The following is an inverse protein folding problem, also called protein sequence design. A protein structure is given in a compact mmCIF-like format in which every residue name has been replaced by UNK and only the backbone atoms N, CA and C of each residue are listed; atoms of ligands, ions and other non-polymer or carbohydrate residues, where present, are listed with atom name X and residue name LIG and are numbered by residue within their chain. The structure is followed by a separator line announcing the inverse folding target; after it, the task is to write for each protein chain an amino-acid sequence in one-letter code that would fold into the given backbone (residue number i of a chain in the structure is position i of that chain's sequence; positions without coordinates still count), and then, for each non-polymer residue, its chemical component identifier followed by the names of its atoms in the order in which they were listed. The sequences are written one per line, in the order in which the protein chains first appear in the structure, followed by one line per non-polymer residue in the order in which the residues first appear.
data_IF_574180834633
#
_entry.id   IF_574180834633
#
_cell.length_a   1.000
_cell.length_b   1.000
_cell.length_c   1.000
_cell.angle_alpha   90.00
_cell.angle_beta   90.00
_cell.angle_gamma   90.00
#
_symmetry.space_group_name_H-M   'P 1'
#
loop_
_entity.id
_entity.type
_entity.pdbx_description
1 polymer ?
#
# COMPACT_ATOMS: atom_id res chain seq x y z
N UNK A 1 -3.22 13.79 -9.04
CA UNK A 1 -3.78 13.41 -8.24
C UNK A 1 -3.82 11.53 -8.04
N UNK A 2 -3.55 11.30 -6.67
CA UNK A 2 -3.35 10.01 -6.69
C UNK A 2 -4.86 9.10 -6.45
N UNK A 3 -4.83 7.80 -6.82
CA UNK A 3 -5.69 7.23 -7.27
C UNK A 3 -5.98 6.75 -5.68
N UNK A 4 -7.25 6.33 -5.14
CA UNK A 4 -7.54 5.54 -4.08
C UNK A 4 -8.42 4.48 -4.13
N UNK A 5 -8.52 3.69 -3.03
CA UNK A 5 -9.49 2.28 -2.49
C UNK A 5 -9.56 1.87 -1.60
N UNK A 6 -11.29 1.89 -1.22
CA UNK A 6 -11.30 1.71 -0.02
C UNK A 6 -10.48 0.22 0.58
N UNK A 7 -10.48 -0.25 2.10
CA UNK A 7 -10.12 -1.84 2.25
C UNK A 7 -11.31 -2.10 2.31
N UNK A 8 -12.22 -2.00 2.18
CA UNK A 8 -13.38 -2.49 1.89
C UNK A 8 -13.45 -3.35 0.16
N UNK A 9 -13.17 -2.73 -0.88
CA UNK A 9 -13.17 -2.46 -1.94
C UNK A 9 -11.94 -3.31 -2.34
N UNK A 10 -10.78 -3.26 -1.57
CA UNK A 10 -9.88 -3.80 -1.67
C UNK A 10 -9.91 -5.26 -1.28
N UNK A 11 -10.79 -6.00 0.05
CA UNK A 11 -10.52 -6.95 -0.09
C UNK A 11 -11.21 -7.77 -0.72
N UNK A 12 -12.29 -7.34 -1.65
CA UNK A 12 -13.29 -7.70 -2.57
C UNK A 12 -12.52 -7.86 -3.91
N UNK A 13 -12.03 -7.39 -4.21
CA UNK A 13 -11.14 -7.97 -5.27
C UNK A 13 -10.61 -9.39 -5.16
N UNK A 14 -10.89 -9.61 -6.25
CA UNK A 14 -10.61 -11.43 -6.30
C UNK A 14 -9.52 -11.71 -6.95
N UNK A 15 -8.98 -10.74 -7.96
CA UNK A 15 -7.52 -11.02 -8.35
C UNK A 15 -6.43 -11.37 -7.48
N UNK A 16 -5.66 -12.33 -8.11
CA UNK A 16 -4.39 -12.64 -6.98
C UNK A 16 -3.05 -12.08 -7.48
N UNK A 17 -3.39 -11.26 -8.19
CA UNK A 17 -2.01 -11.27 -9.45
C UNK A 17 -1.72 -9.54 -8.58
N UNK A 18 -3.00 -8.65 -7.80
CA UNK A 18 -2.21 -7.45 -7.26
C UNK A 18 -0.93 -7.68 -6.31
N UNK A 19 -0.26 -6.47 -6.00
CA UNK A 19 0.28 -6.42 -4.87
C UNK A 19 0.09 -5.34 -4.31
N UNK A 20 -0.02 -6.12 -2.63
CA UNK A 20 -0.04 -4.98 -1.55
C UNK A 20 1.09 -5.04 -1.05
N UNK A 21 1.39 -3.57 -0.40
CA UNK A 21 2.03 -3.18 -0.06
C UNK A 21 1.67 -2.80 1.50
N UNK A 22 2.46 -3.02 2.52
CA UNK A 22 1.86 -2.08 3.91
C UNK A 22 3.73 -1.11 4.43
N UNK A 23 3.59 0.13 4.30
CA UNK A 23 4.43 0.75 4.30
C UNK A 23 4.47 1.77 5.53
N UNK A 24 3.91 0.62 6.80
CA UNK A 24 4.30 0.93 8.13
C UNK A 24 5.34 0.44 8.44
N UNK A 25 5.60 0.52 9.67
CA UNK A 25 7.01 0.19 10.32
C UNK A 25 6.68 -1.21 10.59
N UNK A 26 7.71 -2.11 10.82
CA UNK A 26 7.58 -3.59 10.80
C UNK A 26 7.39 -3.89 12.24
N UNK A 27 7.66 -3.49 13.46
CA UNK A 27 7.12 -3.65 14.67
C UNK A 27 5.19 -3.47 14.45
N UNK A 28 4.83 -2.41 13.86
CA UNK A 28 3.49 -2.08 13.25
C UNK A 28 2.98 -3.68 12.41
N UNK A 29 3.80 -3.43 11.38
CA UNK A 29 3.44 -4.59 10.53
C UNK A 29 3.42 -6.35 11.09
N UNK A 30 4.18 -6.34 12.33
CA UNK A 30 4.28 -7.77 12.68
C UNK A 30 3.05 -7.60 14.14
N UNK A 31 2.23 -6.48 14.22
CA UNK A 31 1.24 -6.38 15.29
C UNK A 31 -0.37 -7.01 14.35
N UNK A 32 -0.47 -6.87 13.60
CA UNK A 32 -1.13 -7.03 12.57
C UNK A 32 -1.20 -6.59 11.35
N UNK A 33 -1.52 -7.36 9.98
CA UNK A 33 -1.16 -6.82 8.81
C UNK A 33 -2.25 -7.33 8.20
N UNK A 34 -2.77 -6.91 6.43
CA UNK A 34 -3.64 -7.72 5.79
C UNK A 34 -3.02 -8.91 5.30
N UNK A 35 -3.83 -9.48 4.62
CA UNK A 35 -3.54 -10.71 4.38
C UNK A 35 -2.23 -10.48 3.06
N UNK A 36 -1.38 -11.37 2.53
CA UNK A 36 -0.60 -11.17 1.37
C UNK A 36 0.26 -9.57 1.31
N UNK A 37 -0.02 -8.96 2.39
CA UNK A 37 0.62 -7.83 2.09
C UNK A 37 2.04 -8.09 2.75
N UNK A 38 2.97 -7.26 1.58
CA UNK A 38 4.66 -7.18 1.75
C UNK A 38 4.89 -5.73 2.51
N UNK A 39 5.32 -6.03 3.81
CA UNK A 39 6.19 -4.87 4.42
C UNK A 39 6.94 -4.03 3.75
N UNK A 40 6.91 -2.84 3.16
CA UNK A 40 8.33 -2.20 2.55
C UNK A 40 7.68 -0.78 3.30
N UNK A 41 8.66 -0.31 4.51
CA UNK A 41 8.60 0.86 4.96
C UNK A 41 8.39 1.71 4.52
N UNK A 42 7.96 3.14 4.63
CA UNK A 42 7.52 4.07 3.97
C UNK A 42 8.74 4.60 3.56
N UNK A 43 9.81 4.93 4.25
CA UNK A 43 11.59 5.58 4.28
C UNK A 43 12.01 4.98 3.19
N UNK A 44 12.48 3.36 3.30
CA UNK A 44 12.79 2.32 1.75
C UNK A 44 12.12 2.76 0.86
N UNK A 45 11.10 2.74 0.94
CA UNK A 45 10.38 2.37 -0.55
C UNK A 45 10.54 3.75 -1.37
N UNK A 46 10.27 5.07 -0.50
CA UNK A 46 10.59 6.03 -1.15
C UNK A 46 11.86 6.50 -1.93
N UNK A 47 13.19 5.92 -0.63
CA UNK A 47 14.28 6.37 -1.46
C UNK A 47 14.89 5.24 -2.37
N UNK A 48 14.36 4.21 -2.76
CA UNK A 48 14.79 3.27 -3.30
C UNK A 48 13.53 2.36 -4.04
N UNK A 49 12.54 3.46 -4.74
CA UNK A 49 11.57 3.00 -5.37
C UNK A 49 11.84 1.80 -6.42
N UNK A 50 13.01 2.42 -7.82
CA UNK A 50 12.80 1.31 -8.34
C UNK A 50 13.54 0.07 -8.11
N UNK A 51 13.86 -0.39 -6.80
CA UNK A 51 14.27 -1.64 -6.26
C UNK A 51 12.86 -2.17 -5.87
N UNK A 52 12.00 -2.01 -5.16
CA UNK A 52 10.69 -2.33 -5.20
C UNK A 52 9.83 -2.36 -5.83
N UNK A 53 9.63 -1.51 -6.91
CA UNK A 53 7.89 -1.52 -7.52
C UNK A 53 8.94 -1.33 -9.30
N UNK A 54 7.99 -1.79 -9.88
CA UNK A 54 8.26 -2.01 -11.79
C UNK A 54 7.25 -0.92 -12.51
N UNK A 55 7.70 -0.27 -13.44
CA UNK A 55 6.56 0.78 -13.81
C UNK A 55 5.67 -0.09 -14.65
N UNK A 56 5.44 -1.47 -14.70
CA UNK A 56 4.93 -2.19 -15.60
C UNK A 56 3.86 -3.19 -14.65
N UNK A 57 3.66 -2.41 -13.31
CA UNK A 57 2.98 -3.20 -12.44
C UNK A 57 2.22 -2.30 -11.47
N UNK A 58 1.41 -2.85 -11.06
CA UNK A 58 0.00 -1.89 -10.04
C UNK A 58 0.37 -2.56 -9.20
N UNK A 59 0.45 -1.12 -7.56
CA UNK A 59 0.65 -1.56 -6.43
C UNK A 59 -0.65 -1.11 -5.68
N UNK A 60 -1.01 -1.38 -4.37
CA UNK A 60 -1.69 -1.49 -3.15
C UNK A 60 -0.71 -0.81 -2.58
N UNK A 61 -0.98 0.70 -2.10
CA UNK A 61 -0.14 1.06 -0.47
C UNK A 61 -1.49 1.11 0.30
N UNK A 62 -0.78 0.73 1.55
CA UNK A 62 -1.65 0.86 2.92
C UNK A 62 -0.52 1.16 3.96
N UNK A 63 -1.53 2.52 4.60
CA UNK A 63 -0.81 2.42 5.93
C UNK A 63 -1.84 2.72 7.16
N UNK A 64 -1.42 2.85 8.24
CA UNK A 64 -2.32 3.20 9.44
C UNK A 64 -3.53 3.88 9.20
N UNK A 65 -3.76 4.88 8.44
CA UNK A 65 -4.81 5.54 8.64
C UNK A 65 -4.99 6.60 6.71
N UNK A 66 -4.31 6.07 5.78
CA UNK A 66 -4.42 6.93 4.53
C UNK A 66 -3.75 7.69 4.24
N UNK A 67 -3.47 8.48 4.75
CA UNK A 67 -2.55 9.73 4.72
C UNK A 67 -1.41 9.61 4.14
N UNK A 68 -0.68 8.71 4.87
CA UNK A 68 0.63 8.35 4.65
C UNK A 68 0.68 7.62 3.04
N UNK A 69 0.08 7.09 2.63
CA UNK A 69 -0.10 6.03 1.57
C UNK A 69 -0.01 6.77 0.30
N UNK A 70 -1.32 7.64 0.69
CA UNK A 70 -1.81 9.03 -0.29
C UNK A 70 -0.57 9.48 -0.69
N UNK A 71 -0.11 10.02 -0.11
CA UNK A 71 1.84 11.42 -0.12
C UNK A 71 2.46 10.37 -0.78
N UNK A 72 2.29 9.14 -0.40
CA UNK A 72 3.56 8.59 -1.26
C UNK A 72 3.10 7.93 -2.68
N UNK A 73 1.92 7.66 -3.16
CA UNK A 73 0.95 7.01 -3.93
C UNK A 73 1.18 8.51 -5.13
N UNK A 74 1.06 9.56 -4.80
CA UNK A 74 1.11 10.75 -5.06
C UNK A 74 2.69 11.03 -5.88
N UNK A 75 3.61 10.94 -4.93
CA UNK A 75 4.97 11.40 -5.33
C UNK A 75 5.35 9.94 -6.54
N UNK A 76 5.02 9.01 -6.08
CA UNK A 76 5.17 7.53 -7.16
C UNK A 76 4.75 7.98 -8.15
N UNK A 77 3.66 8.14 -8.10
CA UNK A 77 2.93 8.50 -9.57
C UNK A 77 3.79 9.26 -10.24
N UNK A 78 3.86 10.44 -9.80
CA UNK A 78 4.79 11.40 -10.38
C UNK A 78 6.47 10.55 -10.92
N UNK A 79 6.84 9.82 -10.74
CA UNK A 79 7.91 9.09 -11.10
C UNK A 79 7.66 8.36 -11.51
N UNK A 80 6.18 7.76 -13.04
CA UNK A 80 5.56 6.80 -13.37
C UNK A 80 5.10 5.48 -13.15
N UNK A 81 5.10 5.24 -11.19
CA UNK A 81 4.58 4.25 -11.23
C UNK A 81 3.22 4.05 -10.92
N UNK A 82 2.94 2.86 -11.28
CA UNK A 82 1.12 2.47 -10.96
C UNK A 82 0.66 1.91 -9.50
N UNK A 83 0.27 3.33 -8.84
CA UNK A 83 -0.03 3.17 -7.57
C UNK A 83 -1.60 3.23 -7.09
N UNK A 84 -1.47 2.71 -6.19
CA UNK A 84 -3.48 3.41 -5.30
C UNK A 84 -3.23 3.06 -3.94
N UNK A 85 -3.41 4.33 -3.47
CA UNK A 85 -3.68 4.24 -1.82
C UNK A 85 -4.93 3.76 -1.53
N UNK A 86 -4.57 3.21 -0.06
CA UNK A 86 -5.98 2.23 0.39
C UNK A 86 -6.27 3.40 1.45
N UNK A 87 -7.26 4.73 1.34
CA UNK A 87 -7.69 5.09 1.71
C UNK A 87 -8.41 5.27 2.96
N UNK A 88 -8.92 4.36 3.44
CA UNK A 88 -9.36 4.24 5.21
C UNK A 88 -8.28 3.61 6.10
N UNK A 89 -7.23 2.69 5.12
CA UNK A 89 -5.89 2.41 5.81
C UNK A 89 -6.71 1.50 6.38
N UNK A 90 -6.12 0.98 7.88
CA UNK A 90 -6.04 -0.32 8.71
C UNK A 90 -7.46 -0.14 10.02
N UNK A 91 -8.37 1.03 9.52
CA UNK A 91 -9.32 1.10 10.17
C UNK A 91 -10.71 -0.02 9.68
N UNK A 92 -10.44 -1.03 9.38
CA UNK A 92 -11.26 -2.03 9.30
C UNK A 92 -10.55 -3.01 9.84
N UNK A 93 -9.96 -3.22 10.92
CA UNK A 93 -9.02 -4.43 11.88
C UNK A 93 -9.52 -5.66 11.59
N UNK A 94 -10.85 -6.28 11.72
CA UNK A 94 -10.81 -7.02 11.60
C UNK A 94 -10.61 -8.05 10.20
N UNK A 95 -10.25 -7.51 9.29
CA UNK A 95 -9.30 -8.13 7.83
C UNK A 95 -8.13 -8.61 7.84
N UNK A 96 -7.40 -8.23 9.34
CA UNK A 96 -6.72 -8.56 9.22
C UNK A 96 -5.90 -9.64 10.11
N UNK A 97 -4.68 -10.09 9.99
CA UNK A 97 -3.73 -10.94 11.10
C UNK A 97 -3.59 -10.88 12.14
#
# INVERSE_FOLDING_TARGET
MAETITLQELINLKSSDFHLIDIRTPNEFLEYHLPNAINIPYDLLMTYPDRYLKKDQHYYLVCGHGSLSFRACAILQSYGYKTISVRDGYNLRQYCY
#
